data_IF_425928391998
#
_entry.id   IF_425928391998
#
_cell.length_a   1.000
_cell.length_b   1.000
_cell.length_c   1.000
_cell.angle_alpha   90.00
_cell.angle_beta   90.00
_cell.angle_gamma   90.00
#
_symmetry.space_group_name_H-M   'P 1'
#
loop_
_entity.id
_entity.type
_entity.pdbx_description
1 polymer ?
#
# COMPACT_ATOMS: atom_id res chain seq x y z
N UNK A 1 5.64 -4.61 -0.90
CA UNK A 1 5.02 -5.34 -1.59
C UNK A 1 5.10 -5.18 -2.98
N UNK A 2 4.30 -3.96 -3.70
CA UNK A 2 4.69 -3.10 -4.97
C UNK A 2 3.80 -2.87 -5.63
N UNK A 3 2.34 -2.04 -6.32
CA UNK A 3 1.48 -1.68 -7.05
C UNK A 3 2.01 -2.11 -8.26
N UNK A 4 1.19 -3.15 -9.21
CA UNK A 4 1.70 -2.97 -10.42
C UNK A 4 0.96 -2.17 -11.02
N UNK A 5 0.61 -1.31 -11.30
CA UNK A 5 -0.93 -0.21 -11.64
C UNK A 5 0.74 0.57 -11.90
N UNK A 6 0.12 0.96 -13.58
CA UNK A 6 1.28 2.14 -13.96
C UNK A 6 2.35 1.49 -14.69
N UNK A 7 2.91 0.62 -14.14
CA UNK A 7 4.51 -0.08 -14.49
C UNK A 7 4.65 -1.51 -15.11
N UNK A 8 5.66 -1.69 -16.39
CA UNK A 8 5.25 -2.39 -17.48
C UNK A 8 6.35 -3.57 -16.23
N UNK A 9 7.77 -3.19 -15.82
CA UNK A 9 8.66 -3.69 -15.33
C UNK A 9 7.70 -4.14 -13.41
N UNK A 10 8.52 -5.47 -13.35
CA UNK A 10 8.23 -5.48 -11.37
C UNK A 10 8.67 -4.71 -11.06
N UNK A 11 8.58 -4.26 -9.45
CA UNK A 11 9.14 -3.52 -8.15
C UNK A 11 10.32 -4.05 -8.27
N UNK A 12 11.67 -3.66 -7.64
CA UNK A 12 12.25 -4.04 -6.87
C UNK A 12 11.85 -4.14 -5.44
N UNK A 13 11.69 -5.24 -4.72
CA UNK A 13 11.47 -4.88 -3.36
C UNK A 13 12.72 -4.47 -2.90
N UNK A 14 11.81 -3.42 -1.68
CA UNK A 14 12.38 -2.92 -0.48
C UNK A 14 13.02 -3.41 0.51
N UNK A 15 14.11 -3.30 1.36
CA UNK A 15 14.06 -3.64 2.81
C UNK A 15 13.55 -3.16 3.39
N UNK A 16 13.03 -3.46 4.69
CA UNK A 16 12.07 -2.74 5.80
C UNK A 16 12.76 -1.54 6.76
N UNK A 17 14.47 -1.68 6.47
CA UNK A 17 14.89 0.23 6.89
C UNK A 17 14.78 0.79 5.58
N UNK A 18 14.94 0.70 4.19
CA UNK A 18 14.46 1.73 3.57
C UNK A 18 13.46 1.83 3.20
N UNK A 19 11.80 0.95 3.63
CA UNK A 19 10.52 1.39 3.21
C UNK A 19 10.88 2.65 5.06
N UNK A 20 11.31 2.05 6.33
CA UNK A 20 11.13 3.30 7.35
C UNK A 20 11.91 4.75 7.15
N UNK A 21 12.88 4.69 6.12
CA UNK A 21 13.70 5.85 5.57
C UNK A 21 12.42 6.40 4.62
N UNK A 22 11.92 6.13 3.98
CA UNK A 22 11.30 6.38 2.92
C UNK A 22 9.55 7.14 3.52
N UNK A 23 9.31 6.31 4.59
CA UNK A 23 7.99 6.83 4.89
C UNK A 23 8.41 8.30 6.02
N UNK A 24 9.63 8.00 6.78
CA UNK A 24 9.77 9.09 7.30
C UNK A 24 10.59 10.49 6.58
N UNK A 25 10.54 10.29 5.51
CA UNK A 25 11.15 10.95 4.32
C UNK A 25 9.73 11.53 4.00
N UNK A 26 8.92 11.23 3.57
CA UNK A 26 7.64 11.41 2.99
C UNK A 26 6.57 12.28 3.93
N UNK A 27 7.07 12.39 5.55
CA UNK A 27 6.39 12.70 6.05
C UNK A 27 6.49 14.48 6.17
N UNK A 28 8.03 14.94 6.35
CA UNK A 28 8.25 16.28 5.73
C UNK A 28 7.31 17.09 4.37
N UNK A 29 7.44 16.42 3.88
CA UNK A 29 7.32 16.83 1.74
C UNK A 29 6.20 17.32 2.49
N UNK A 30 4.60 16.28 3.26
CA UNK A 30 3.32 16.31 2.94
C UNK A 30 3.17 17.42 4.59
N UNK A 31 4.23 17.99 5.31
CA UNK A 31 3.67 19.25 6.14
C UNK A 31 4.00 20.14 5.06
N UNK A 32 4.76 20.58 4.02
CA UNK A 32 4.30 21.82 3.28
C UNK A 32 2.95 21.81 2.46
N UNK A 33 1.94 21.06 2.51
CA UNK A 33 0.75 20.96 1.84
C UNK A 33 -0.53 20.87 2.83
N UNK A 34 -0.46 19.81 3.75
CA UNK A 34 -1.17 19.36 5.03
C UNK A 34 -0.68 20.00 6.22
N UNK A 35 -2.12 20.54 6.93
CA UNK A 35 -1.80 20.87 8.35
C UNK A 35 -1.70 20.02 9.61
N UNK A 36 -1.04 19.28 10.28
CA UNK A 36 -1.22 18.44 10.85
C UNK A 36 -1.38 18.98 12.10
N UNK A 37 -1.60 20.22 12.63
CA UNK A 37 -1.42 20.87 13.91
C UNK A 37 -2.82 21.83 14.53
N UNK A 38 -3.53 21.64 13.19
CA UNK A 38 -5.00 22.76 13.49
C UNK A 38 -5.96 21.84 14.35
N UNK A 39 -6.51 22.59 15.10
CA UNK A 39 -7.51 22.02 16.13
C UNK A 39 -8.91 21.44 15.61
N UNK A 40 -9.64 21.78 14.35
CA UNK A 40 -10.69 21.07 14.09
C UNK A 40 -10.44 20.01 13.08
N UNK A 41 -9.19 19.82 12.18
CA UNK A 41 -9.45 18.35 12.08
C UNK A 41 -8.40 18.40 11.13
N UNK A 42 -7.25 18.28 12.20
CA UNK A 42 -5.92 17.95 11.94
C UNK A 42 -5.34 16.53 10.68
N UNK A 43 -4.86 16.62 10.00
CA UNK A 43 -4.14 15.92 8.84
C UNK A 43 -3.14 14.42 9.96
N UNK A 44 -3.52 13.03 9.18
CA UNK A 44 -3.10 12.39 9.56
C UNK A 44 -1.96 11.33 9.18
N UNK A 45 -1.02 10.93 9.62
CA UNK A 45 -0.61 10.34 8.37
C UNK A 45 -0.15 8.84 9.25
N UNK A 46 -0.83 7.73 8.81
CA UNK A 46 -0.94 6.47 8.95
C UNK A 46 0.01 5.34 8.04
N UNK A 47 0.60 4.81 8.58
CA UNK A 47 0.99 3.51 8.16
C UNK A 47 0.46 2.17 8.02
N UNK A 48 -0.14 1.44 7.06
CA UNK A 48 -0.86 0.38 6.72
C UNK A 48 0.10 -0.83 7.07
N UNK A 49 1.70 -0.72 7.74
CA UNK A 49 1.87 -1.77 8.16
C UNK A 49 1.30 -1.75 9.86
N UNK A 50 0.79 -1.22 10.14
CA UNK A 50 0.28 -1.22 11.59
C UNK A 50 -0.73 -2.27 11.65
N UNK A 51 -1.46 -2.59 10.81
CA UNK A 51 -2.62 -3.53 10.61
C UNK A 51 -2.05 -4.70 9.34
N UNK A 52 -1.22 -4.56 8.77
CA UNK A 52 -1.31 -5.38 7.52
C UNK A 52 0.27 -6.52 8.26
N UNK A 53 1.34 -6.03 8.57
CA UNK A 53 2.05 -6.45 9.23
C UNK A 53 2.02 -7.78 9.77
N UNK A 54 1.16 -7.25 11.18
CA UNK A 54 0.80 -9.14 11.82
C UNK A 54 0.02 -9.69 11.10
N UNK A 55 -0.49 -9.45 10.20
CA UNK A 55 -1.63 -10.47 9.95
C UNK A 55 -1.11 -11.94 9.24
N UNK A 56 -1.30 -13.03 9.39
CA UNK A 56 -1.25 -14.08 9.12
C UNK A 56 -1.36 -14.52 7.47
N UNK A 57 -1.26 -14.66 6.82
CA UNK A 57 -1.92 -15.41 5.70
C UNK A 57 -2.74 -16.22 5.32
N UNK A 58 -2.90 -16.89 6.49
CA UNK A 58 -4.64 -17.69 6.67
C UNK A 58 -4.94 -16.82 6.86
N UNK A 59 -4.94 -15.72 7.54
CA UNK A 59 -6.27 -14.63 8.27
C UNK A 59 -6.70 -14.20 7.01
N UNK A 60 -5.94 -13.53 6.37
CA UNK A 60 -5.75 -12.58 5.28
C UNK A 60 -6.51 -13.31 3.71
N UNK A 61 -6.31 -14.24 3.54
CA UNK A 61 -7.48 -15.14 2.53
C UNK A 61 -8.54 -15.77 2.92
N UNK A 62 -8.68 -15.81 4.22
CA UNK A 62 -9.88 -16.59 4.96
C UNK A 62 -11.37 -15.10 5.53
N UNK A 63 -10.13 -14.35 5.96
CA UNK A 63 -11.13 -12.88 5.57
C UNK A 63 -11.00 -11.92 4.31
N UNK A 64 -10.01 -11.44 3.60
CA UNK A 64 -10.26 -10.60 2.56
C UNK A 64 -10.43 -11.28 1.45
N UNK A 65 -9.66 -12.70 0.74
CA UNK A 65 -9.80 -13.28 0.58
C UNK A 65 -10.68 -14.01 -0.29
N UNK A 66 -11.82 -14.32 0.63
CA UNK A 66 -13.11 -14.98 0.13
C UNK A 66 -14.27 -14.35 -0.48
N UNK A 67 -13.99 -12.67 -0.37
CA UNK A 67 -14.70 -11.84 -0.85
C UNK A 67 -14.41 -11.58 -2.47
N UNK A 68 -13.56 -11.94 -2.81
CA UNK A 68 -12.50 -12.01 -4.64
C UNK A 68 -12.25 -13.40 -5.07
N UNK A 69 -12.86 -12.93 -5.99
CA UNK A 69 -12.82 -14.64 -6.76
C UNK A 69 -11.55 -14.20 -8.14
N UNK A 70 -11.01 -14.85 -8.65
CA UNK A 70 -9.65 -15.16 -9.17
C UNK A 70 -10.14 -14.26 -10.50
N UNK A 71 -11.08 -14.66 -11.13
CA UNK A 71 -11.73 -14.26 -12.80
C UNK A 71 -11.97 -12.45 -12.08
N UNK A 72 -12.32 -11.85 -11.51
CA UNK A 72 -12.34 -10.48 -10.84
C UNK A 72 -11.04 -9.91 -10.82
N UNK A 73 -10.21 -10.51 -10.24
CA UNK A 73 -8.80 -9.94 -10.06
C UNK A 73 -8.49 -9.92 -11.48
N UNK A 74 -8.05 -10.77 -11.83
CA UNK A 74 -7.38 -10.67 -13.49
C UNK A 74 -7.93 -10.22 -14.56
N UNK A 75 -9.52 -9.75 -14.70
CA UNK A 75 -9.93 -8.79 -15.48
C UNK A 75 -9.77 -7.20 -14.93
N UNK A 76 -8.98 -7.01 -13.98
CA UNK A 76 -8.17 -5.81 -13.94
C UNK A 76 -7.58 -4.71 -14.51
N UNK A 77 -7.27 -3.95 -15.32
CA UNK A 77 -6.29 -3.69 -16.29
C UNK A 77 -4.81 -3.76 -15.74
N UNK A 78 -4.85 -3.42 -14.77
CA UNK A 78 -3.18 -3.24 -13.97
C UNK A 78 -2.74 -4.56 -14.27
N UNK A 79 -3.23 -5.93 -13.58
CA UNK A 79 -3.23 -7.43 -13.78
C UNK A 79 -3.08 -8.06 -15.61
N UNK A 80 -4.39 -7.53 -16.14
CA UNK A 80 -4.35 -8.02 -17.53
C UNK A 80 -3.13 -8.05 -18.28
N UNK A 81 -2.84 -6.49 -18.21
CA UNK A 81 -2.16 -5.70 -19.10
C UNK A 81 -0.24 -6.25 -18.74
N UNK A 82 -0.06 -7.15 -17.84
CA UNK A 82 1.02 -8.17 -17.86
C UNK A 82 0.99 -9.04 -18.24
N UNK A 83 -0.39 -9.71 -18.31
CA UNK A 83 -0.69 -10.96 -18.93
C UNK A 83 0.05 -11.32 -20.14
N UNK A 84 -0.56 -10.26 -21.35
CA UNK A 84 0.02 -9.88 -22.44
C UNK A 84 1.24 -10.43 -22.77
#
# INVERSE_FOLDING_TARGET
IGDPSGKSAERSLLNQDEIAANVAAVKPQLERFLDFKCSANPARLVDNADWTAGMSYLDFLREVGKHFTVNVMVAKESVRARME
#
